data_IF_380797963250
#
_entry.id   IF_380797963250
#
_cell.length_a   1.000
_cell.length_b   1.000
_cell.length_c   1.000
_cell.angle_alpha   90.00
_cell.angle_beta   90.00
_cell.angle_gamma   90.00
#
_symmetry.space_group_name_H-M   'P 1'
#
loop_
_entity.id
_entity.type
_entity.pdbx_description
1 polymer ?
#
# COMPACT_ATOMS: atom_id res chain seq x y z
N UNK A 1 0.25 5.42 19.66
CA UNK A 1 0.59 5.63 17.70
C UNK A 1 -1.01 4.69 17.58
N UNK A 2 -1.94 5.60 16.56
CA UNK A 2 -2.81 5.09 16.15
C UNK A 2 -2.55 4.86 14.46
N UNK A 3 -3.21 3.71 13.47
CA UNK A 3 -2.97 3.53 12.22
C UNK A 3 -4.49 3.50 11.97
N UNK A 4 -4.52 4.15 10.86
CA UNK A 4 -5.64 3.76 10.12
C UNK A 4 -5.93 3.32 8.68
N UNK A 5 -6.52 1.95 7.71
CA UNK A 5 -6.28 2.26 6.79
C UNK A 5 -8.08 1.97 6.34
N UNK A 6 -8.05 2.54 4.93
CA UNK A 6 -9.40 2.61 4.35
C UNK A 6 -9.47 2.88 3.25
N UNK A 7 -10.45 1.56 2.27
CA UNK A 7 -10.60 2.18 0.62
C UNK A 7 -11.66 3.21 0.54
N UNK A 8 -11.84 4.40 0.53
CA UNK A 8 -12.97 5.09 0.35
C UNK A 8 -13.88 5.44 -1.15
N UNK A 9 -13.05 4.51 -1.68
CA UNK A 9 -14.09 4.61 -3.09
C UNK A 9 -14.17 6.13 -3.79
N UNK A 10 -13.35 6.91 -3.62
CA UNK A 10 -13.01 8.43 -3.79
C UNK A 10 -13.21 9.14 -2.78
N UNK A 11 -12.13 9.95 -2.95
CA UNK A 11 -12.33 11.39 -2.01
C UNK A 11 -13.72 12.27 -1.68
N UNK A 12 -14.01 12.44 -2.97
CA UNK A 12 -15.17 13.29 -2.69
C UNK A 12 -16.51 13.01 -2.67
N UNK A 13 -16.43 11.90 -2.00
CA UNK A 13 -17.24 10.73 -1.58
C UNK A 13 -17.56 11.70 0.09
N UNK A 14 -16.92 12.19 0.53
CA UNK A 14 -16.52 13.05 1.47
C UNK A 14 -17.73 14.42 1.72
N UNK A 15 -18.82 14.63 1.76
CA UNK A 15 -19.59 15.61 1.74
C UNK A 15 -19.45 16.45 2.69
N UNK A 16 -18.90 16.38 3.74
CA UNK A 16 -18.40 16.75 4.73
C UNK A 16 -17.40 17.50 4.55
N UNK A 17 -16.19 17.35 3.54
CA UNK A 17 -14.75 17.48 3.10
C UNK A 17 -13.83 16.54 3.95
N UNK A 18 -13.01 16.57 3.86
CA UNK A 18 -11.60 15.60 3.39
C UNK A 18 -11.56 15.16 5.41
N UNK A 19 -10.72 16.61 5.63
CA UNK A 19 -10.47 17.05 7.18
C UNK A 19 -11.50 16.58 8.28
N UNK A 20 -13.02 16.75 8.01
CA UNK A 20 -13.71 16.16 8.98
C UNK A 20 -13.61 14.78 8.87
N UNK A 21 -13.71 14.26 8.30
CA UNK A 21 -13.16 12.64 7.90
C UNK A 21 -12.02 11.81 8.15
N UNK A 22 -10.84 12.91 8.43
CA UNK A 22 -9.73 12.25 8.52
C UNK A 22 -9.74 12.72 10.44
N UNK A 23 -10.19 13.75 11.00
CA UNK A 23 -10.45 14.43 12.34
C UNK A 23 -11.00 13.07 13.39
N UNK A 24 -12.18 12.53 12.87
CA UNK A 24 -13.13 11.18 12.83
C UNK A 24 -12.39 10.09 13.36
N UNK A 25 -11.84 10.00 12.41
CA UNK A 25 -10.87 8.74 12.84
C UNK A 25 -9.96 8.42 13.74
N UNK A 26 -9.64 9.65 14.35
CA UNK A 26 -8.92 10.01 15.68
C UNK A 26 -7.76 8.62 15.29
N UNK A 27 -6.88 9.17 14.40
CA UNK A 27 -5.18 8.03 14.38
C UNK A 27 -4.25 9.62 14.28
N UNK A 28 -3.17 8.29 13.95
CA UNK A 28 -2.54 9.46 13.67
C UNK A 28 -0.91 9.44 12.50
N UNK A 29 -1.53 8.51 12.02
CA UNK A 29 -1.62 7.75 10.50
C UNK A 29 -2.97 7.33 9.79
N UNK A 30 -2.74 7.55 8.29
CA UNK A 30 -4.35 7.40 8.04
C UNK A 30 -3.99 7.26 6.38
N UNK A 31 -4.27 6.16 6.31
CA UNK A 31 -3.96 5.26 4.85
C UNK A 31 -4.83 5.09 4.47
N UNK A 32 -5.89 5.99 2.70
CA UNK A 32 -7.01 5.85 2.27
C UNK A 32 -5.98 5.27 0.98
N UNK A 33 -7.08 4.45 0.10
CA UNK A 33 -7.14 3.37 -0.83
C UNK A 33 -8.44 4.10 -1.97
N UNK A 34 -7.98 3.90 -3.24
CA UNK A 34 -9.04 3.98 -3.99
C UNK A 34 -9.46 6.03 -4.13
N UNK A 35 -8.49 6.56 -4.18
CA UNK A 35 -8.89 8.06 -3.68
C UNK A 35 -9.69 8.71 -5.01
N UNK A 36 -9.52 7.89 -6.32
CA UNK A 36 -10.19 8.38 -7.56
C UNK A 36 -9.53 10.05 -7.53
N UNK A 37 -8.61 10.40 -7.34
CA UNK A 37 -7.84 11.72 -7.68
C UNK A 37 -6.58 11.32 -8.53
N UNK A 38 -6.45 12.27 -9.38
CA UNK A 38 -5.26 12.50 -10.35
C UNK A 38 -4.67 13.83 -9.89
N UNK A 39 -3.79 14.14 -10.53
CA UNK A 39 -3.07 15.66 -10.38
C UNK A 39 -3.54 16.17 -10.89
N UNK A 40 -4.46 15.99 -11.91
CA UNK A 40 -5.13 17.07 -12.68
C UNK A 40 -6.53 17.57 -11.91
N UNK A 41 -6.66 16.60 -10.81
CA UNK A 41 -8.18 17.05 -10.57
C UNK A 41 -7.95 16.89 -8.93
N UNK A 42 -6.42 16.72 -8.21
CA UNK A 42 -6.32 17.25 -7.12
C UNK A 42 -6.51 19.23 -6.63
N UNK A 43 -7.69 19.29 -5.94
CA UNK A 43 -7.58 20.13 -5.53
C UNK A 43 -6.75 21.12 -4.05
N UNK A 44 -6.34 21.73 -4.09
CA UNK A 44 -5.35 22.26 -2.83
C UNK A 44 -6.09 21.46 -1.00
N UNK A 45 -7.74 22.08 -0.96
CA UNK A 45 -8.25 21.44 0.03
C UNK A 45 -8.24 19.94 0.49
N UNK A 46 -7.92 19.42 -0.15
CA UNK A 46 -7.93 17.65 -0.33
C UNK A 46 -5.92 17.55 -0.28
N UNK A 47 -5.04 18.02 -1.23
CA UNK A 47 -3.93 18.15 -1.10
C UNK A 47 -3.34 18.41 0.76
N UNK A 48 -3.80 19.51 0.86
CA UNK A 48 -3.07 20.48 2.07
C UNK A 48 -4.67 20.35 3.15
N UNK A 49 -4.17 19.65 4.44
CA UNK A 49 -5.34 19.50 5.30
C UNK A 49 -4.47 19.65 6.34
N UNK A 50 -5.25 21.23 7.00
CA UNK A 50 -4.91 21.17 8.04
C UNK A 50 -4.47 20.38 9.56
N UNK A 51 -3.59 20.57 9.93
CA UNK A 51 -2.84 19.02 10.92
C UNK A 51 -2.24 18.56 10.58
N UNK A 52 -2.75 17.87 8.46
CA UNK A 52 -2.00 17.00 8.26
C UNK A 52 -0.78 16.95 7.36
N UNK A 53 0.51 16.25 7.26
CA UNK A 53 0.97 16.27 6.34
C UNK A 53 0.08 15.03 5.35
N UNK A 54 0.49 15.15 3.73
CA UNK A 54 -0.35 14.01 3.22
C UNK A 54 0.65 13.93 1.94
N UNK A 55 0.76 12.40 1.68
CA UNK A 55 1.81 11.84 0.93
C UNK A 55 0.97 10.62 -0.56
N UNK A 56 1.07 11.19 -1.56
CA UNK A 56 0.15 10.36 -2.67
C UNK A 56 0.58 10.00 -3.65
N UNK A 57 -0.12 8.69 -3.90
CA UNK A 57 0.29 8.11 -5.51
C UNK A 57 -0.64 8.32 -6.38
N UNK A 58 -0.38 8.95 -7.93
CA UNK A 58 -1.68 8.95 -8.89
C UNK A 58 -1.38 8.07 -9.51
N UNK A 59 -2.52 7.74 -10.52
CA UNK A 59 -2.63 7.52 -11.18
C UNK A 59 -2.32 8.14 -12.97
N UNK A 60 -1.25 7.75 -13.63
CA UNK A 60 -0.95 8.03 -14.80
C UNK A 60 -1.07 7.75 -16.10
N UNK A 61 -2.01 6.80 -15.97
CA UNK A 61 -2.45 6.50 -17.56
C UNK A 61 -3.91 6.79 -17.89
N UNK A 62 -4.80 7.66 -16.78
CA UNK A 62 -6.29 7.18 -16.38
C UNK A 62 -6.92 8.61 -15.42
N UNK A 63 -7.34 9.35 -15.82
CA UNK A 63 -7.88 10.26 -14.86
C UNK A 63 -9.14 9.80 -13.94
N UNK A 64 -9.16 10.43 -12.76
CA UNK A 64 -9.87 9.97 -12.08
C UNK A 64 -9.87 8.60 -11.28
N UNK A 65 -8.85 7.89 -11.38
CA UNK A 65 -8.81 6.17 -11.48
C UNK A 65 -7.79 5.84 -10.18
N UNK A 66 -8.20 4.81 -9.51
CA UNK A 66 -7.35 4.48 -8.20
C UNK A 66 -7.00 5.38 -7.46
N UNK A 67 -5.62 4.94 -7.24
CA UNK A 67 -4.69 6.48 -6.38
C UNK A 67 -4.92 6.35 -5.38
N UNK A 68 -3.73 6.47 -4.05
CA UNK A 68 -3.54 5.79 -2.92
C UNK A 68 -2.92 7.31 -2.21
N UNK A 69 -3.31 7.66 -0.90
CA UNK A 69 -2.98 8.61 0.27
C UNK A 69 -2.40 8.32 1.57
N UNK A 70 -1.53 8.85 2.33
CA UNK A 70 -1.28 8.47 3.22
C UNK A 70 -1.22 10.09 3.82
N UNK A 71 -2.38 10.37 5.20
CA UNK A 71 -2.41 11.76 5.95
C UNK A 71 -1.84 11.57 7.61
N UNK A 72 -0.39 11.81 7.96
CA UNK A 72 0.22 11.90 9.05
C UNK A 72 0.26 13.67 9.79
N UNK A 73 -0.85 13.00 11.03
CA UNK A 73 -0.06 13.95 12.12
C UNK A 73 0.95 15.04 12.12
N UNK A 74 1.41 15.78 12.76
CA UNK A 74 2.52 16.47 13.01
C UNK A 74 3.24 15.23 13.76
N UNK A 75 2.53 14.61 14.33
CA UNK A 75 3.20 13.75 16.13
C UNK A 75 3.91 12.76 15.17
N UNK A 76 3.53 12.27 13.72
CA UNK A 76 3.44 11.15 13.12
C UNK A 76 4.09 11.65 11.59
N UNK A 77 5.14 12.63 11.34
CA UNK A 77 5.73 13.08 10.09
C UNK A 77 6.56 12.46 9.87
N UNK A 78 6.85 11.71 8.49
CA UNK A 78 7.70 10.58 8.36
C UNK A 78 9.03 11.20 7.94
N UNK A 79 10.47 10.37 8.16
CA UNK A 79 11.41 10.59 7.92
C UNK A 79 12.20 11.09 6.43
N UNK A 80 11.08 9.98 5.70
CA UNK A 80 11.13 9.34 4.27
C UNK A 80 9.74 8.98 3.91
N UNK A 81 9.62 9.30 2.51
CA UNK A 81 8.00 8.77 1.85
C UNK A 81 8.53 8.85 -0.05
N UNK A 82 8.10 7.90 -0.25
CA UNK A 82 8.30 7.36 -1.62
C UNK A 82 7.15 6.92 -2.17
N UNK A 83 6.87 7.17 -3.55
CA UNK A 83 5.95 6.68 -4.47
C UNK A 83 5.72 5.26 -5.46
N UNK A 84 5.20 5.13 -5.31
CA UNK A 84 5.54 2.95 -5.84
C UNK A 84 5.87 2.00 -5.24
N UNK A 85 6.14 1.28 -5.67
CA UNK A 85 7.41 0.08 -5.35
C UNK A 85 8.61 -0.40 -5.93
N UNK A 86 8.71 0.16 -6.78
CA UNK A 86 10.22 0.22 -7.63
C UNK A 86 11.27 1.29 -7.61
N UNK A 87 10.90 2.23 -7.41
CA UNK A 87 11.64 3.35 -7.21
C UNK A 87 11.97 4.14 -8.56
N UNK A 88 11.26 3.76 -9.75
CA UNK A 88 11.05 4.19 -11.22
C UNK A 88 10.64 5.79 -10.51
N UNK A 89 9.66 5.80 -9.62
CA UNK A 89 8.54 7.16 -10.24
C UNK A 89 9.31 8.04 -8.99
N UNK A 90 10.37 7.74 -8.15
CA UNK A 90 10.76 8.53 -6.92
C UNK A 90 12.30 9.51 -7.94
N UNK A 91 12.54 10.75 -7.75
CA UNK A 91 13.62 11.53 -8.36
C UNK A 91 14.21 12.53 -7.23
N UNK A 92 13.92 12.41 -5.88
CA UNK A 92 13.79 12.95 -4.58
C UNK A 92 15.06 12.26 -3.68
N UNK A 93 16.24 12.96 -2.75
CA UNK A 93 16.74 12.90 -2.09
C UNK A 93 16.30 12.13 -0.76
N UNK A 94 14.81 12.22 -0.40
CA UNK A 94 13.97 11.81 0.58
C UNK A 94 13.11 10.41 0.35
N UNK A 95 13.66 9.15 -0.75
CA UNK A 95 13.04 8.77 -0.71
C UNK A 95 13.57 7.28 0.24
N UNK A 96 12.93 5.98 0.56
CA UNK A 96 12.72 4.82 1.40
C UNK A 96 14.04 4.57 0.77
N UNK A 97 13.91 4.08 -0.37
CA UNK A 97 14.89 2.43 -1.05
C UNK A 97 14.32 1.47 -0.68
N UNK A 98 15.59 0.59 -0.24
CA UNK A 98 15.40 -0.64 -0.51
C UNK A 98 14.92 -1.41 -1.04
N UNK A 99 15.08 -1.62 -2.59
CA UNK A 99 14.43 -1.94 -4.15
C UNK A 99 14.39 -3.26 -3.43
N UNK A 100 14.57 -4.00 -3.21
CA UNK A 100 15.45 -5.93 -3.10
C UNK A 100 15.04 -6.33 -4.60
N UNK A 101 15.24 -7.17 -4.40
CA UNK A 101 15.85 -7.80 -5.94
C UNK A 101 14.73 -7.46 -7.17
N UNK A 102 14.97 -7.36 -7.87
CA UNK A 102 13.62 -6.71 -9.13
C UNK A 102 14.20 -7.79 -10.64
N UNK A 103 15.26 -8.59 -10.66
CA UNK A 103 15.79 -8.90 -12.19
C UNK A 103 14.93 -9.94 -12.84
N UNK A 104 14.09 -10.06 -11.99
CA UNK A 104 12.70 -10.81 -12.72
C UNK A 104 11.91 -10.15 -13.68
N UNK A 105 11.91 -8.66 -13.55
CA UNK A 105 11.06 -7.79 -13.91
C UNK A 105 11.65 -6.84 -15.02
N UNK A 106 11.31 -6.83 -16.21
CA UNK A 106 11.67 -5.69 -17.36
C UNK A 106 11.25 -4.35 -16.94
N UNK A 107 12.17 -3.14 -17.42
CA UNK A 107 12.09 -1.86 -16.78
C UNK A 107 10.58 -1.79 -17.16
N UNK A 108 9.76 -2.04 -18.40
CA UNK A 108 8.60 -1.57 -19.14
C UNK A 108 7.75 -2.19 -17.77
N UNK A 109 7.98 -3.27 -17.36
CA UNK A 109 6.84 -4.43 -16.44
C UNK A 109 6.83 -3.29 -14.96
N UNK A 110 8.27 -2.93 -14.59
CA UNK A 110 8.13 -2.19 -13.58
C UNK A 110 7.94 -1.16 -13.36
N UNK A 111 7.52 -0.04 -14.44
CA UNK A 111 7.09 1.32 -14.52
C UNK A 111 5.08 0.92 -14.25
N UNK A 112 5.05 -0.07 -15.57
CA UNK A 112 3.23 -0.28 -15.73
C UNK A 112 2.97 -0.67 -13.90
N UNK A 113 3.51 -1.40 -13.54
CA UNK A 113 3.26 -1.77 -12.02
C UNK A 113 2.78 -0.57 -10.73
N UNK A 114 3.84 0.13 -11.10
CA UNK A 114 3.98 1.78 -10.74
C UNK A 114 2.82 2.90 -11.12
N UNK A 115 2.61 2.75 -12.61
CA UNK A 115 1.98 3.68 -13.28
C UNK A 115 0.38 4.07 -12.60
N UNK A 116 0.07 2.77 -11.76
CA UNK A 116 -1.61 2.82 -11.53
C UNK A 116 -1.96 3.64 -10.31
N UNK A 117 -0.96 4.02 -9.51
CA UNK A 117 -0.96 5.07 -8.44
C UNK A 117 -1.45 4.16 -7.25
N UNK A 118 -0.48 2.88 -6.89
CA UNK A 118 -1.32 1.63 -6.20
C UNK A 118 -0.44 1.73 -4.75
N UNK A 119 0.41 2.68 -4.95
CA UNK A 119 1.61 2.27 -3.52
C UNK A 119 2.21 3.74 -3.50
N UNK A 120 1.95 4.19 -2.05
CA UNK A 120 2.75 4.74 -1.49
C UNK A 120 3.55 4.51 -0.22
N UNK A 121 4.68 4.61 0.13
CA UNK A 121 5.34 3.99 1.51
C UNK A 121 6.16 5.56 2.24
N UNK A 122 5.66 5.38 3.51
CA UNK A 122 6.06 6.37 4.48
C UNK A 122 7.28 6.08 5.48
N UNK A 123 7.93 6.42 5.77
CA UNK A 123 9.13 5.87 7.15
C UNK A 123 8.86 7.03 8.14
N UNK A 124 9.09 6.09 9.61
CA UNK A 124 8.93 6.80 10.64
C UNK A 124 9.24 6.21 11.55
N UNK A 125 10.19 7.44 12.40
CA UNK A 125 10.98 6.88 13.46
C UNK A 125 10.03 6.81 15.02
N UNK A 126 9.98 5.63 15.41
CA UNK A 126 9.19 5.54 16.74
C UNK A 126 9.89 5.08 17.75
N UNK A 127 9.74 5.40 19.28
CA UNK A 127 10.16 5.16 20.27
C UNK A 127 9.52 3.65 20.94
N UNK A 128 10.67 2.63 21.41
CA UNK A 128 10.02 1.39 21.69
C UNK A 128 11.03 1.17 23.07
N UNK A 129 10.57 1.32 24.53
CA UNK A 129 11.24 0.99 25.08
C UNK A 129 12.73 1.74 25.09
N UNK A 130 12.83 2.80 25.39
CA UNK A 130 13.95 4.29 25.10
C UNK A 130 15.19 3.65 23.71
N UNK A 131 14.62 2.66 23.00
CA UNK A 131 15.22 2.42 21.56
C UNK A 131 14.39 2.87 20.30
N UNK A 132 15.06 3.76 19.95
CA UNK A 132 14.45 4.59 18.52
C UNK A 132 14.78 3.78 17.28
N UNK A 133 13.48 2.95 16.69
CA UNK A 133 13.18 2.00 15.53
C UNK A 133 12.68 2.66 14.49
N UNK A 134 12.76 2.12 13.52
CA UNK A 134 12.45 2.97 11.91
C UNK A 134 10.92 1.77 11.65
N UNK A 135 9.99 2.08 11.25
CA UNK A 135 9.08 1.63 11.46
C UNK A 135 8.27 2.48 9.52
N UNK A 136 8.41 1.20 8.33
CA UNK A 136 7.95 1.42 7.40
C UNK A 136 6.25 1.36 7.23
N UNK A 137 5.65 1.60 6.72
CA UNK A 137 4.07 1.91 6.89
C UNK A 137 4.24 1.80 4.85
N UNK A 138 3.54 0.53 4.34
CA UNK A 138 3.22 0.29 3.03
C UNK A 138 1.74 0.53 2.56
N UNK A 139 1.31 1.52 2.09
CA UNK A 139 -0.05 1.80 1.97
C UNK A 139 -0.07 1.33 0.64
N UNK A 140 -1.07 0.18 0.02
CA UNK A 140 -1.59 -0.40 -1.01
C UNK A 140 -2.80 -0.87 -1.39
N UNK A 141 -2.97 0.09 -2.67
CA UNK A 141 -4.82 -0.51 -3.34
C UNK A 141 -3.91 -1.52 -4.27
N UNK A 142 -3.85 -2.80 -3.68
CA UNK A 142 -4.13 -3.74 -5.41
C UNK A 142 -5.09 -4.34 -5.82
N UNK A 143 -4.22 -4.71 -7.19
CA UNK A 143 -5.25 -4.74 -8.52
C UNK A 143 -6.30 -6.07 -8.08
N UNK A 144 -7.32 -5.81 -8.82
CA UNK A 144 -8.12 -6.80 -9.24
C UNK A 144 -8.05 -7.43 -10.38
N UNK A 145 -8.10 -8.86 -10.08
CA UNK A 145 -8.62 -9.66 -11.40
C UNK A 145 -10.02 -9.30 -12.17
N UNK A 146 -10.26 -9.33 -13.68
CA UNK A 146 -10.99 -9.27 -14.39
C UNK A 146 -11.49 -10.28 -15.07
N UNK A 147 -12.27 -10.89 -15.26
CA UNK A 147 -12.45 -12.15 -16.15
C UNK A 147 -12.42 -11.95 -17.41
N UNK A 148 -12.97 -10.52 -17.88
CA UNK A 148 -12.96 -10.15 -19.35
C UNK A 148 -11.79 -9.34 -19.35
N UNK A 149 -10.50 -9.63 -18.96
CA UNK A 149 -9.78 -8.83 -19.13
C UNK A 149 -8.83 -10.07 -18.28
N UNK A 150 -7.79 -11.15 -18.75
CA UNK A 150 -7.05 -12.00 -18.13
C UNK A 150 -6.05 -11.32 -17.90
N UNK A 151 -5.54 -10.30 -18.21
CA UNK A 151 -4.09 -9.33 -18.49
C UNK A 151 -3.43 -9.11 -16.96
N UNK A 152 -5.44 -8.48 -16.56
CA UNK A 152 -5.20 -8.31 -14.86
C UNK A 152 -5.25 -9.15 -13.69
N UNK A 153 -5.43 -10.36 -13.99
CA UNK A 153 -5.20 -11.11 -13.21
C UNK A 153 -3.68 -11.76 -13.11
N UNK A 154 -2.82 -11.53 -14.09
CA UNK A 154 -1.37 -11.56 -14.03
C UNK A 154 -0.83 -10.13 -13.47
N UNK A 155 -1.34 -8.80 -13.60
CA UNK A 155 -0.88 -8.12 -13.27
C UNK A 155 -0.93 -7.61 -12.01
N UNK A 156 -1.97 -8.60 -11.38
CA UNK A 156 -2.03 -8.74 -10.06
C UNK A 156 -0.92 -9.21 -9.23
N UNK A 157 -1.06 -10.56 -9.75
CA UNK A 157 0.26 -11.51 -9.11
C UNK A 157 1.91 -10.77 -9.23
N UNK A 158 1.69 -10.19 -10.51
CA UNK A 158 3.03 -9.65 -10.49
C UNK A 158 3.16 -8.45 -9.59
N UNK A 159 2.37 -7.39 -9.51
CA UNK A 159 1.87 -6.65 -8.71
C UNK A 159 2.16 -7.32 -6.63
N UNK A 160 2.03 -8.19 -6.64
CA UNK A 160 1.91 -9.09 -5.81
C UNK A 160 4.08 -9.50 -4.56
N UNK A 161 4.36 -9.64 -5.96
CA UNK A 161 5.37 -10.55 -6.15
C UNK A 161 6.35 -9.47 -5.65
N UNK A 162 6.28 -8.29 -6.46
CA UNK A 162 6.88 -6.58 -6.50
C UNK A 162 6.44 -6.42 -4.72
N UNK A 163 5.31 -6.24 -4.16
CA UNK A 163 5.06 -6.05 -3.04
C UNK A 163 5.57 -6.20 -1.72
N UNK A 164 5.82 -7.91 -2.12
CA UNK A 164 6.59 -9.02 -1.27
C UNK A 164 8.30 -9.04 -1.35
N UNK A 165 8.99 -8.33 -2.77
CA UNK A 165 10.37 -7.97 -2.87
C UNK A 165 10.43 -6.87 -2.10
N UNK A 166 9.82 -5.78 -2.58
CA UNK A 166 10.09 -4.66 -1.55
C UNK A 166 9.75 -4.80 -0.33
N UNK A 167 8.75 -4.89 0.34
CA UNK A 167 8.61 -5.02 1.98
C UNK A 167 9.51 -6.26 2.58
N UNK A 168 9.94 -7.21 2.34
CA UNK A 168 11.31 -7.97 2.37
C UNK A 168 12.22 -7.38 2.66
N UNK A 169 12.87 -6.45 1.09
CA UNK A 169 13.97 -5.81 1.33
C UNK A 169 14.49 -5.07 2.26
N UNK A 170 12.84 -4.24 2.86
CA UNK A 170 13.06 -3.05 4.09
C UNK A 170 13.14 -3.68 5.12
N UNK A 171 12.14 -4.82 5.17
CA UNK A 171 12.44 -5.08 6.64
C UNK A 171 14.14 -6.36 6.94
N UNK A 172 14.80 -6.84 5.95
CA UNK A 172 15.77 -7.22 5.87
C UNK A 172 16.92 -6.20 6.26
N UNK A 173 16.91 -5.07 5.97
CA UNK A 173 17.44 -3.25 6.22
C UNK A 173 17.41 -3.20 8.02
N UNK A 174 16.56 -3.57 8.52
CA UNK A 174 16.35 -3.68 10.11
C UNK A 174 15.15 -2.49 9.69
N UNK A 175 14.52 -1.97 9.08
CA UNK A 175 13.58 -1.35 9.52
C UNK A 175 11.85 -2.71 9.77
N UNK A 176 11.19 -2.32 10.74
CA UNK A 176 9.70 -3.31 11.08
C UNK A 176 8.45 -2.49 9.98
N UNK A 177 8.28 -3.20 9.44
CA UNK A 177 7.00 -2.90 7.87
C UNK A 177 5.93 -3.21 8.72
N UNK A 178 5.25 -2.16 8.24
CA UNK A 178 3.98 -2.21 8.00
C UNK A 178 2.78 -2.62 6.44
N UNK A 179 2.41 -3.62 6.04
CA UNK A 179 1.59 -3.63 4.94
C UNK A 179 0.35 -3.45 4.97
N UNK A 180 -0.21 -2.60 4.72
CA UNK A 180 -1.73 -2.36 5.17
C UNK A 180 -2.64 -1.67 3.11
N UNK A 181 -3.23 -2.04 3.27
CA UNK A 181 -4.31 -1.73 2.79
C UNK A 181 -5.63 -2.29 2.62
N UNK A 182 -6.18 -2.06 0.86
CA UNK A 182 -6.88 -3.19 0.24
C UNK A 182 -6.43 -4.12 -0.60
N UNK A 183 -6.12 -5.67 0.08
CA UNK A 183 -5.15 -6.26 -1.06
C UNK A 183 -5.71 -6.87 -1.73
N UNK A 184 -7.41 -7.03 -1.80
CA UNK A 184 -8.06 -7.25 -2.79
C UNK A 184 -8.42 -9.08 -3.31
N UNK A 185 -7.50 -9.61 -2.11
CA UNK A 185 -8.03 -10.72 -1.61
C UNK A 185 -8.22 -11.59 -0.16
N UNK A 186 -9.80 -12.06 -0.02
CA UNK A 186 -9.64 -12.76 1.27
C UNK A 186 -8.81 -14.07 1.61
N UNK A 187 -8.40 -14.11 2.45
CA UNK A 187 -7.59 -15.34 2.85
C UNK A 187 -8.27 -16.53 3.15
N UNK A 188 -9.05 -16.97 4.59
CA UNK A 188 -9.59 -17.60 4.58
C UNK A 188 -11.06 -17.95 4.11
N UNK A 189 -11.51 -19.04 4.82
CA UNK A 189 -13.02 -19.21 4.45
C UNK A 189 -13.48 -18.85 5.68
N UNK A 190 -13.76 -18.17 6.79
CA UNK A 190 -13.91 -17.34 7.59
C UNK A 190 -14.06 -15.85 6.72
N UNK A 191 -13.44 -15.22 6.20
CA UNK A 191 -13.12 -14.10 5.32
C UNK A 191 -14.35 -13.87 4.53
N UNK A 192 -14.95 -14.64 4.14
CA UNK A 192 -16.21 -14.77 3.14
C UNK A 192 -17.36 -15.21 2.87
N UNK A 193 -18.36 -14.50 2.81
CA UNK A 193 -19.83 -14.60 3.69
C UNK A 193 -20.10 -16.73 3.04
N UNK A 194 -19.53 -16.84 1.87
CA UNK A 194 -19.98 -17.96 1.19
C UNK A 194 -18.74 -18.73 0.28
N UNK A 195 -17.51 -19.29 1.62
CA UNK A 195 -16.59 -19.74 0.59
C UNK A 195 -17.01 -21.24 0.05
N UNK A 196 -17.95 -22.15 0.51
CA UNK A 196 -18.47 -23.24 -0.56
C UNK A 196 -18.68 -23.24 -1.89
N UNK A 197 -19.14 -21.77 -2.55
CA UNK A 197 -19.00 -20.78 -3.79
C UNK A 197 -17.93 -21.26 -4.36
N UNK A 198 -16.60 -21.20 -3.54
CA UNK A 198 -15.50 -21.06 -4.76
C UNK A 198 -14.74 -22.46 -4.56
N UNK A 199 -15.05 -22.70 -5.85
CA UNK A 199 -14.37 -23.94 -5.86
C UNK A 199 -13.05 -24.00 -6.07
N UNK A 200 -12.09 -24.54 -5.61
CA UNK A 200 -10.69 -25.19 -5.16
C UNK A 200 -10.43 -23.55 -4.12
N UNK A 201 -11.03 -23.57 -3.27
CA UNK A 201 -11.09 -22.08 -2.55
C UNK A 201 -9.42 -22.02 -2.05
N UNK A 202 -8.59 -22.96 -1.34
CA UNK A 202 -7.13 -22.58 -1.26
C UNK A 202 -6.50 -22.69 -2.39
N UNK A 203 -6.95 -22.92 -4.33
CA UNK A 203 -5.88 -23.17 -4.89
C UNK A 203 -5.68 -21.70 -5.74
N UNK A 204 -6.70 -20.78 -5.73
CA UNK A 204 -6.28 -19.12 -5.81
C UNK A 204 -4.93 -18.75 -5.65
N UNK A 205 -4.07 -18.67 -6.42
CA UNK A 205 -2.92 -18.14 -6.65
C UNK A 205 -2.53 -16.91 -5.74
N UNK A 206 -3.56 -16.05 -5.42
CA UNK A 206 -3.20 -14.73 -4.81
C UNK A 206 -3.88 -15.40 -3.29
N UNK A 207 -5.08 -16.17 -2.98
CA UNK A 207 -4.67 -16.79 -1.81
C UNK A 207 -3.10 -17.62 -1.49
N UNK A 208 -2.61 -18.15 -1.53
CA UNK A 208 -1.72 -18.87 -2.30
C UNK A 208 -0.14 -18.23 -1.85
N UNK A 209 -0.06 -17.62 -2.39
CA UNK A 209 1.06 -15.76 -2.42
C UNK A 209 0.24 -15.07 -0.51
N UNK A 210 -0.38 -15.17 -0.69
CA UNK A 210 -0.96 -13.96 0.88
C UNK A 210 -0.74 -15.26 2.23
N UNK A 211 -1.10 -16.53 1.84
CA UNK A 211 -0.65 -17.88 2.67
C UNK A 211 1.11 -17.11 2.81
N UNK A 212 1.65 -17.56 1.95
CA UNK A 212 2.98 -17.76 1.87
C UNK A 212 3.50 -16.28 2.73
N UNK A 213 2.94 -15.06 2.40
CA UNK A 213 3.75 -13.85 2.46
C UNK A 213 3.41 -13.71 4.08
N UNK A 214 2.30 -14.20 4.46
CA UNK A 214 1.89 -14.13 5.62
C UNK A 214 2.77 -14.98 7.17
N UNK A 215 3.18 -16.47 6.47
CA UNK A 215 4.07 -17.56 7.09
C UNK A 215 5.32 -18.22 6.47
N UNK A 216 6.06 -16.99 5.48
CA UNK A 216 6.91 -17.73 5.17
C UNK A 216 8.31 -17.59 6.48
N UNK A 217 8.18 -16.47 7.17
CA UNK A 217 9.31 -15.92 8.19
C UNK A 217 9.22 -16.93 9.60
N UNK A 218 8.10 -17.78 9.57
CA UNK A 218 7.79 -18.70 10.75
C UNK A 218 8.15 -20.03 10.84
N UNK A 219 9.06 -20.24 9.22
CA UNK A 219 9.64 -21.39 8.87
C UNK A 219 10.97 -21.93 9.64
N UNK A 220 11.93 -20.26 9.40
CA UNK A 220 13.07 -20.47 10.16
C UNK A 220 13.19 -19.97 11.54
N UNK A 221 12.10 -20.18 12.41
CA UNK A 221 12.45 -19.92 13.95
C UNK A 221 12.07 -21.43 14.64
N UNK A 222 11.86 -22.41 13.90
CA UNK A 222 11.78 -23.55 14.41
C UNK A 222 13.13 -24.67 14.69
N UNK A 223 13.97 -24.10 14.85
CA UNK A 223 15.24 -25.00 14.74
C UNK A 223 16.79 -23.94 15.51
N UNK A 224 16.46 -23.56 16.42
CA UNK A 224 17.19 -23.13 17.36
C UNK A 224 16.56 -23.39 19.24
#
# INVERSE_FOLDING_TARGET
MKIVTWNINGIRTFRGGIKKALDSLDADIICVQETKVTRDLLDERTAIVDGYDSYFSFSRGRSGYSGVATYCKDSATPCAAEEGLTGLLTHHKGAVGCYGDQSEFCSEELQLLDNEGRAVITQHRVMCQDKEQTVTVINVYCPRADPEKPERKQFKLQFYKLLQSRAEAILKDGSHVIVLGDVNTSHRQIDHCNPSDIEDFVENPGRKWLNGFLHSGRQNRGNE
#
